data_IF_344981511489
#
_entry.id   IF_344981511489
#
_cell.length_a   1.000
_cell.length_b   1.000
_cell.length_c   1.000
_cell.angle_alpha   90.00
_cell.angle_beta   90.00
_cell.angle_gamma   90.00
#
_symmetry.space_group_name_H-M   'P 1'
#
loop_
_entity.id
_entity.type
_entity.pdbx_description
1 polymer ?
#
# COMPACT_ATOMS: atom_id res chain seq x y z
N UNK A 1 1.39 19.32 -28.11
CA UNK A 1 -0.16 18.38 -28.88
C UNK A 1 -1.13 18.90 -28.36
N UNK A 2 -1.95 20.22 -28.86
CA UNK A 2 -3.37 20.42 -28.99
C UNK A 2 -4.29 19.42 -28.85
N UNK A 3 -4.40 18.99 -27.18
CA UNK A 3 -5.86 17.51 -27.31
C UNK A 3 -6.98 18.37 -27.59
N UNK A 4 -7.64 17.86 -28.42
CA UNK A 4 -8.76 18.14 -29.06
C UNK A 4 -9.95 18.38 -27.49
N UNK A 5 -10.64 19.79 -27.43
CA UNK A 5 -11.44 19.96 -26.50
C UNK A 5 -12.42 18.54 -25.76
N UNK A 6 -12.61 18.35 -24.33
CA UNK A 6 -12.75 17.36 -24.23
C UNK A 6 -14.88 17.56 -24.40
N UNK A 7 -15.19 16.50 -24.91
CA UNK A 7 -16.94 16.72 -25.41
C UNK A 7 -17.36 16.52 -23.95
N UNK A 8 -18.88 17.60 -23.54
CA UNK A 8 -19.15 16.90 -22.14
C UNK A 8 -20.57 17.47 -22.39
N UNK A 9 -20.93 17.05 -24.07
CA UNK A 9 -22.79 16.81 -24.34
C UNK A 9 -23.53 15.77 -23.67
N UNK A 10 -22.94 14.70 -23.17
CA UNK A 10 -23.13 13.56 -22.52
C UNK A 10 -23.22 13.50 -21.04
N UNK A 11 -22.11 13.99 -20.53
CA UNK A 11 -22.03 13.86 -19.18
C UNK A 11 -21.42 15.42 -18.66
N UNK A 12 -21.90 16.45 -17.50
CA UNK A 12 -21.40 17.40 -17.14
C UNK A 12 -19.96 17.04 -16.70
N UNK A 13 -19.25 18.42 -16.31
CA UNK A 13 -17.91 18.20 -15.43
C UNK A 13 -18.19 18.12 -14.35
N UNK A 14 -17.45 17.68 -13.35
CA UNK A 14 -17.67 17.21 -12.23
C UNK A 14 -17.22 18.43 -11.45
N UNK A 15 -17.37 19.11 -10.73
CA UNK A 15 -17.45 20.51 -9.67
C UNK A 15 -16.35 20.32 -8.82
N UNK A 16 -15.56 21.47 -8.39
CA UNK A 16 -14.61 21.12 -7.48
C UNK A 16 -15.33 20.96 -5.95
N UNK A 17 -16.09 20.97 -5.49
CA UNK A 17 -17.28 20.38 -4.56
C UNK A 17 -16.92 18.74 -4.46
N UNK A 18 -17.65 18.21 -5.81
CA UNK A 18 -17.58 16.85 -6.22
C UNK A 18 -17.02 15.76 -6.17
N UNK A 19 -15.63 16.99 -6.38
CA UNK A 19 -14.00 15.99 -6.48
C UNK A 19 -13.40 16.34 -5.26
N UNK A 20 -13.83 16.82 -4.27
CA UNK A 20 -13.26 17.39 -3.40
C UNK A 20 -14.01 16.40 -1.98
N UNK A 21 -15.14 16.09 -2.32
CA UNK A 21 -16.67 14.52 -1.45
C UNK A 21 -15.90 13.44 -2.33
N UNK A 22 -15.19 13.34 -2.94
CA UNK A 22 -14.63 12.19 -4.03
C UNK A 22 -13.69 11.43 -2.97
N UNK A 23 -13.72 10.26 -2.44
CA UNK A 23 -13.20 8.89 -1.88
C UNK A 23 -11.58 9.11 -3.06
N UNK A 24 -10.60 9.51 -2.45
CA UNK A 24 -9.30 9.49 -3.06
C UNK A 24 -9.05 7.80 -2.91
N UNK A 25 -9.30 7.08 -3.83
CA UNK A 25 -8.86 5.73 -4.53
C UNK A 25 -7.31 5.28 -4.79
N UNK A 26 -6.52 6.27 -4.72
CA UNK A 26 -5.24 6.44 -5.16
C UNK A 26 -4.25 5.85 -4.07
N UNK A 27 -3.11 6.12 -4.12
CA UNK A 27 -1.78 5.79 -3.21
C UNK A 27 -2.37 6.84 -1.71
N UNK A 28 -2.35 6.65 -1.35
CA UNK A 28 -2.33 7.45 0.52
C UNK A 28 -1.36 8.49 0.36
N UNK A 29 -1.03 9.59 0.09
CA UNK A 29 -0.20 10.34 0.75
C UNK A 29 0.61 9.96 2.16
N UNK A 30 0.93 8.86 2.15
CA UNK A 30 2.01 8.98 3.51
C UNK A 30 3.19 9.19 3.71
N UNK A 31 3.29 9.93 4.89
CA UNK A 31 4.65 11.05 4.90
C UNK A 31 5.93 10.05 4.99
N UNK A 32 5.27 8.56 5.60
CA UNK A 32 6.82 7.59 5.93
C UNK A 32 6.05 6.28 5.51
N UNK A 33 6.27 6.29 3.63
CA UNK A 33 6.73 5.38 2.85
C UNK A 33 7.20 4.17 2.85
N UNK A 34 7.11 3.09 3.40
CA UNK A 34 8.00 1.95 2.95
C UNK A 34 9.15 1.61 1.86
N UNK A 35 10.28 1.86 1.93
CA UNK A 35 11.38 1.58 0.91
C UNK A 35 10.85 0.23 0.46
N UNK A 36 10.80 -0.27 -1.51
CA UNK A 36 10.65 -1.32 -1.68
C UNK A 36 12.44 -1.81 -1.75
N UNK A 37 12.47 -3.23 -0.94
CA UNK A 37 13.98 -3.64 -1.23
C UNK A 37 13.16 -5.22 -1.73
N UNK A 38 14.40 -6.00 -2.52
CA UNK A 38 14.44 -7.49 -2.36
C UNK A 38 15.51 -8.03 -1.01
N UNK A 39 14.20 -8.62 -0.35
CA UNK A 39 15.17 -9.57 0.49
C UNK A 39 14.93 -11.39 -0.07
N UNK A 40 16.13 -12.14 0.14
CA UNK A 40 15.86 -13.16 -0.28
C UNK A 40 15.47 -14.67 1.19
N UNK A 41 14.49 -15.07 0.90
CA UNK A 41 13.63 -16.15 2.10
C UNK A 41 13.42 -17.47 1.76
N UNK A 42 14.08 -18.30 2.44
CA UNK A 42 13.87 -19.34 1.97
C UNK A 42 12.53 -19.85 1.94
N UNK A 43 12.01 -20.83 0.90
CA UNK A 43 11.03 -21.19 0.11
C UNK A 43 9.80 -22.00 1.62
N UNK A 44 10.63 -22.56 2.22
CA UNK A 44 9.90 -22.91 3.44
C UNK A 44 9.62 -21.80 4.44
N UNK A 45 10.31 -21.40 4.71
CA UNK A 45 10.27 -20.32 5.62
C UNK A 45 9.13 -18.93 5.37
N UNK A 46 9.29 -18.65 4.02
CA UNK A 46 8.21 -17.93 3.17
C UNK A 46 6.47 -18.43 3.53
N UNK A 47 6.52 -20.00 3.14
CA UNK A 47 5.16 -20.62 3.46
C UNK A 47 4.93 -20.72 4.88
N UNK A 48 5.61 -20.95 5.68
CA UNK A 48 5.33 -20.65 7.63
C UNK A 48 5.02 -19.52 7.90
N UNK A 49 5.66 -18.66 7.21
CA UNK A 49 5.17 -17.06 7.52
C UNK A 49 3.66 -16.78 7.21
N UNK A 50 3.77 -17.33 5.52
CA UNK A 50 2.42 -17.10 5.02
C UNK A 50 0.97 -17.87 5.95
N UNK A 51 1.48 -18.76 6.43
CA UNK A 51 0.16 -19.52 7.25
C UNK A 51 -0.12 -18.68 8.53
N UNK A 52 1.15 -18.23 9.28
CA UNK A 52 1.22 -17.69 10.40
C UNK A 52 0.55 -16.15 10.31
N UNK A 53 0.81 -15.52 8.93
CA UNK A 53 -0.03 -14.19 8.77
C UNK A 53 -1.95 -14.47 8.44
N UNK A 54 -1.92 -15.39 7.97
CA UNK A 54 -3.37 -15.99 7.76
C UNK A 54 -3.77 -16.44 8.74
N UNK A 55 -3.38 -16.81 10.07
CA UNK A 55 -3.69 -17.16 11.11
C UNK A 55 -4.21 -15.81 12.28
N UNK A 56 -3.31 -14.54 11.64
CA UNK A 56 -3.76 -13.45 12.36
C UNK A 56 -4.45 -12.51 11.43
N UNK A 57 -5.34 -12.61 10.36
CA UNK A 57 -5.85 -12.43 9.72
C UNK A 57 -5.36 -10.87 9.12
N UNK A 58 -3.79 -11.22 8.63
CA UNK A 58 -2.88 -9.89 8.41
C UNK A 58 -2.21 -10.55 7.22
N UNK A 59 -1.72 -9.49 6.30
CA UNK A 59 -0.63 -9.36 4.96
C UNK A 59 0.88 -10.34 5.42
N UNK A 60 1.00 -10.72 4.61
CA UNK A 60 2.47 -11.61 5.36
C UNK A 60 3.43 -10.58 5.17
N UNK A 61 3.78 -9.20 4.13
CA UNK A 61 4.77 -8.61 4.46
C UNK A 61 4.30 -7.97 5.39
N UNK A 62 3.25 -7.47 5.99
CA UNK A 62 3.14 -6.88 7.64
C UNK A 62 2.98 -7.68 8.87
N UNK A 63 3.38 -8.59 8.20
CA UNK A 63 3.98 -9.54 9.54
C UNK A 63 5.40 -9.43 9.68
N UNK A 64 5.98 -10.19 8.27
CA UNK A 64 7.25 -9.76 7.98
C UNK A 64 7.96 -8.65 8.37
N UNK A 65 7.72 -7.66 8.42
CA UNK A 65 7.93 -6.10 9.08
C UNK A 65 8.26 -5.71 10.68
N UNK A 66 6.81 -6.78 11.00
CA UNK A 66 6.51 -6.58 12.24
C UNK A 66 7.70 -7.30 12.70
N UNK A 67 8.22 -8.58 12.51
CA UNK A 67 9.12 -9.29 13.12
C UNK A 67 10.13 -8.44 12.94
N UNK A 68 10.74 -7.99 11.66
CA UNK A 68 12.05 -7.06 11.57
C UNK A 68 12.28 -6.01 12.20
N UNK A 69 10.86 -5.23 12.48
CA UNK A 69 11.30 -4.40 13.91
C UNK A 69 11.29 -4.86 15.14
N UNK A 70 10.79 -5.46 15.44
CA UNK A 70 10.97 -6.35 16.54
C UNK A 70 12.52 -6.29 16.88
N UNK A 71 12.95 -7.36 15.94
CA UNK A 71 14.35 -7.72 16.18
C UNK A 71 15.25 -6.89 16.08
N UNK A 72 15.21 -5.84 15.54
CA UNK A 72 16.48 -4.82 15.87
C UNK A 72 15.75 -4.15 16.41
N UNK A 73 14.51 -3.73 17.17
CA UNK A 73 14.45 -2.97 18.46
C UNK A 73 14.89 -3.55 19.74
N UNK A 74 15.02 -4.81 19.63
CA UNK A 74 15.68 -5.59 20.96
C UNK A 74 17.22 -6.04 20.49
N UNK A 75 17.81 -5.61 19.70
CA UNK A 75 19.52 -5.41 19.61
C UNK A 75 19.98 -3.75 19.71
N UNK A 76 19.08 -3.27 19.54
CA UNK A 76 19.50 -1.46 20.15
C UNK A 76 19.22 -0.73 21.48
N UNK A 77 19.11 -2.31 22.07
CA UNK A 77 18.56 -1.64 23.75
C UNK A 77 19.07 -2.06 24.70
#
# INVERSE_FOLDING_TARGET
>A
MRGSRIDFSDIPESTDEELHRGRRVGRPRSGNAKQLIAIRIAPRLLAQLRRLAAKQDKPYQTLIHELLERAAGKQVA
#
